data_IF_346732167528
#
_entry.id   IF_346732167528
#
_cell.length_a   1.000
_cell.length_b   1.000
_cell.length_c   1.000
_cell.angle_alpha   90.00
_cell.angle_beta   90.00
_cell.angle_gamma   90.00
#
_symmetry.space_group_name_H-M   'P 1'
#
loop_
_entity.id
_entity.type
_entity.pdbx_description
1 polymer ?
#
# COMPACT_ATOMS: atom_id res chain seq x y z
N UNK A 1 -19.70 -4.88 -22.42
CA UNK A 1 -18.71 -4.24 -21.85
C UNK A 1 -17.75 -3.63 -23.06
N UNK A 2 -16.97 -2.74 -23.26
CA UNK A 2 -16.22 -2.90 -23.99
C UNK A 2 -14.41 -3.49 -23.53
N UNK A 3 -14.04 -4.81 -24.27
CA UNK A 3 -13.06 -4.81 -23.38
C UNK A 3 -11.90 -3.95 -23.30
N UNK A 4 -10.76 -4.18 -22.20
CA UNK A 4 -9.96 -2.92 -22.31
C UNK A 4 -8.60 -4.06 -23.32
N UNK A 5 -8.18 -3.20 -24.14
CA UNK A 5 -7.09 -3.60 -24.46
C UNK A 5 -5.88 -3.36 -24.85
N UNK A 6 -5.80 -2.32 -23.82
CA UNK A 6 -4.65 -1.71 -23.63
C UNK A 6 -4.28 -1.29 -22.39
N UNK A 7 -3.02 -1.77 -21.64
CA UNK A 7 -2.74 -1.18 -20.52
C UNK A 7 -1.39 -1.52 -19.99
N UNK A 8 -0.46 -0.05 -19.03
CA UNK A 8 0.74 -0.31 -18.71
C UNK A 8 1.15 -0.71 -17.33
N UNK A 9 1.68 -1.64 -17.18
CA UNK A 9 1.55 -1.89 -15.80
C UNK A 9 2.96 -0.81 -14.70
N UNK A 10 2.63 -0.95 -13.70
CA UNK A 10 3.48 0.10 -13.40
C UNK A 10 4.10 -0.21 -12.08
N UNK A 11 4.97 -0.70 -11.39
CA UNK A 11 6.18 -1.20 -10.40
C UNK A 11 6.91 -0.07 -9.87
N UNK A 12 5.93 0.70 -8.42
CA UNK A 12 7.47 1.11 -7.38
C UNK A 12 8.41 0.34 -6.93
N UNK A 13 9.71 0.57 -7.25
CA UNK A 13 10.67 -0.35 -6.64
C UNK A 13 11.41 0.63 -5.49
N UNK A 14 12.01 -0.34 -4.22
CA UNK A 14 13.17 0.63 -3.30
C UNK A 14 13.41 -0.44 -2.86
N UNK A 15 15.10 -0.89 -3.25
CA UNK A 15 15.50 -1.95 -2.28
C UNK A 15 14.91 -3.54 -2.31
N UNK A 16 14.11 -3.75 -3.59
CA UNK A 16 14.04 -5.21 -3.68
C UNK A 16 14.20 -5.70 -4.79
N UNK A 17 14.72 -6.89 -5.28
CA UNK A 17 14.46 -7.41 -6.45
C UNK A 17 13.00 -7.99 -7.03
N UNK A 18 12.46 -7.35 -8.31
CA UNK A 18 11.51 -7.58 -8.72
C UNK A 18 11.49 -8.51 -9.76
N UNK A 19 12.36 -8.85 -10.79
CA UNK A 19 12.80 -9.76 -11.61
C UNK A 19 11.51 -10.91 -12.02
N UNK A 20 11.18 -11.70 -10.94
CA UNK A 20 10.43 -12.58 -11.01
C UNK A 20 8.92 -11.89 -11.16
N UNK A 21 8.63 -10.99 -10.31
CA UNK A 21 7.17 -10.52 -10.46
C UNK A 21 6.79 -9.69 -11.45
N UNK A 22 7.81 -9.00 -12.58
CA UNK A 22 7.93 -8.93 -13.85
C UNK A 22 7.42 -9.89 -14.87
N UNK A 23 8.26 -10.64 -14.39
CA UNK A 23 8.44 -11.55 -15.22
C UNK A 23 6.86 -12.88 -15.46
N UNK A 24 6.09 -12.80 -14.28
CA UNK A 24 4.96 -13.13 -13.91
C UNK A 24 4.15 -12.51 -14.31
N UNK A 25 4.21 -11.35 -14.25
CA UNK A 25 2.77 -9.85 -15.26
C UNK A 25 3.25 -10.41 -16.57
N UNK A 26 4.13 -10.87 -17.01
CA UNK A 26 4.41 -10.57 -18.47
C UNK A 26 3.83 -11.50 -19.16
N UNK A 27 4.09 -13.05 -18.34
CA UNK A 27 3.43 -14.47 -18.38
C UNK A 27 2.04 -14.25 -18.78
N UNK A 28 1.20 -13.79 -17.70
CA UNK A 28 -0.36 -13.26 -17.45
C UNK A 28 -0.81 -12.25 -18.87
N UNK A 29 0.30 -11.18 -19.10
CA UNK A 29 0.31 -10.52 -20.12
C UNK A 29 -0.40 -11.11 -21.63
N UNK A 30 1.15 -12.39 -21.97
CA UNK A 30 1.03 -12.89 -22.82
C UNK A 30 0.21 -13.73 -23.28
N UNK A 31 -0.96 -14.43 -22.05
CA UNK A 31 -1.62 -15.35 -22.21
C UNK A 31 -3.01 -14.88 -22.42
N UNK A 32 -3.24 -13.09 -22.52
CA UNK A 32 -4.37 -12.43 -23.20
C UNK A 32 -4.05 -11.95 -24.45
N UNK A 33 -5.03 -12.70 -25.74
CA UNK A 33 -4.79 -12.48 -26.86
C UNK A 33 -5.62 -11.10 -27.23
N UNK A 34 -4.61 -10.21 -28.07
CA UNK A 34 -4.54 -9.02 -28.76
C UNK A 34 -4.23 -8.00 -27.74
N UNK A 35 -3.53 -7.83 -26.07
CA UNK A 35 -4.23 -7.14 -25.50
C UNK A 35 -2.75 -6.66 -25.66
N UNK A 36 -2.11 -5.34 -25.74
CA UNK A 36 -1.44 -4.20 -25.82
C UNK A 36 -0.91 -3.80 -24.56
N UNK A 37 0.19 -4.15 -24.28
CA UNK A 37 1.20 -3.48 -22.93
C UNK A 37 2.08 -3.18 -22.76
N UNK A 38 2.60 -2.64 -21.59
CA UNK A 38 4.61 -2.66 -21.27
C UNK A 38 4.02 -2.55 -19.79
N UNK A 39 5.36 -3.10 -19.29
CA UNK A 39 5.65 -2.87 -17.57
C UNK A 39 6.81 -2.69 -17.37
N UNK A 40 6.59 -1.45 -16.38
CA UNK A 40 7.53 -0.21 -16.21
C UNK A 40 7.91 -0.69 -14.82
N UNK A 41 9.12 -0.76 -14.52
CA UNK A 41 9.55 -0.39 -13.11
C UNK A 41 10.20 0.60 -12.50
N UNK A 42 10.16 1.13 -11.88
CA UNK A 42 10.88 2.27 -11.68
C UNK A 42 10.97 2.39 -10.18
N UNK A 43 12.61 2.81 -10.16
CA UNK A 43 13.66 2.16 -8.93
C UNK A 43 13.47 3.61 -8.27
N UNK A 44 13.20 3.41 -7.39
CA UNK A 44 13.15 4.77 -6.21
C UNK A 44 14.27 5.46 -5.63
N UNK A 45 15.54 5.22 -6.34
CA UNK A 45 16.89 5.01 -6.10
C UNK A 45 17.69 4.17 -4.69
N UNK A 46 17.25 3.46 -4.98
CA UNK A 46 17.58 2.21 -4.35
C UNK A 46 19.38 2.27 -3.76
N UNK A 47 19.65 1.98 -2.36
CA UNK A 47 20.70 1.95 -1.64
C UNK A 47 21.76 0.25 -1.73
N UNK A 48 20.52 -0.63 -2.19
CA UNK A 48 20.88 -2.20 -2.38
C UNK A 48 21.28 -2.31 -3.80
N UNK A 49 22.35 -2.04 -4.33
CA UNK A 49 23.15 -2.40 -5.48
C UNK A 49 22.84 -3.44 -5.95
N UNK A 50 23.27 -4.44 -5.45
CA UNK A 50 22.86 -5.91 -5.73
C UNK A 50 21.22 -6.22 -6.05
N UNK A 51 20.58 -5.71 -5.72
CA UNK A 51 19.04 -5.34 -6.50
C UNK A 51 18.86 -4.78 -7.31
N UNK A 52 19.56 -3.30 -7.55
CA UNK A 52 19.41 -2.48 -8.84
C UNK A 52 20.30 -3.67 -10.07
N UNK A 53 21.45 -4.41 -9.73
CA UNK A 53 21.86 -5.17 -10.32
C UNK A 53 21.75 -5.77 -11.18
N UNK A 54 20.12 -6.98 -10.01
CA UNK A 54 19.85 -8.19 -10.96
C UNK A 54 18.10 -7.36 -11.63
N UNK A 55 17.89 -6.31 -10.99
CA UNK A 55 16.50 -6.05 -11.88
C UNK A 55 16.99 -5.65 -13.11
N UNK A 56 17.99 -4.82 -13.84
CA UNK A 56 18.84 -4.48 -14.93
C UNK A 56 18.18 -5.74 -16.02
N UNK A 57 18.16 -7.07 -15.58
CA UNK A 57 17.65 -8.50 -16.77
C UNK A 57 16.38 -7.95 -16.95
N UNK A 58 15.16 -6.62 -16.50
CA UNK A 58 14.01 -6.84 -16.40
C UNK A 58 14.18 -6.19 -18.43
N UNK A 59 15.28 -4.93 -18.46
CA UNK A 59 15.19 -4.41 -20.02
C UNK A 59 16.00 -5.29 -21.08
N UNK A 60 15.87 -6.99 -20.60
CA UNK A 60 15.83 -8.34 -21.37
C UNK A 60 14.31 -8.36 -21.77
N UNK A 61 13.63 -8.17 -21.48
CA UNK A 61 11.72 -8.79 -21.42
C UNK A 61 11.54 -7.91 -22.28
N UNK A 62 10.53 -8.50 -23.61
CA UNK A 62 10.31 -7.49 -24.75
C UNK A 62 8.83 -6.84 -24.03
N UNK A 63 8.77 -5.57 -24.09
CA UNK A 63 7.61 -5.05 -23.20
C UNK A 63 7.71 -4.43 -22.11
N UNK A 64 9.20 -4.80 -21.82
CA UNK A 64 9.25 -4.37 -20.16
C UNK A 64 10.53 -2.66 -19.82
N UNK A 65 10.70 -2.51 -18.97
CA UNK A 65 11.57 -1.34 -18.81
C UNK A 65 11.78 -1.41 -17.27
N UNK A 66 13.14 -0.73 -16.92
CA UNK A 66 13.73 -1.34 -15.62
C UNK A 66 13.95 0.77 -15.84
N UNK A 67 13.73 1.11 -14.96
CA UNK A 67 14.33 2.99 -15.09
C UNK A 67 14.74 2.95 -13.50
N UNK A 68 15.74 3.53 -13.05
CA UNK A 68 16.48 4.12 -11.85
C UNK A 68 16.36 5.50 -12.11
N UNK A 69 16.11 5.89 -10.47
CA UNK A 69 15.87 7.45 -9.88
C UNK A 69 16.95 7.87 -9.40
N UNK A 70 17.62 8.86 -9.71
CA UNK A 70 19.11 9.46 -8.96
C UNK A 70 18.81 9.56 -7.32
N UNK A 71 17.70 9.79 -6.83
CA UNK A 71 17.17 10.29 -5.43
C UNK A 71 15.91 9.30 -4.90
N UNK A 72 15.86 8.61 -3.66
CA UNK A 72 14.55 8.39 -2.94
C UNK A 72 13.56 9.39 -2.53
N UNK A 73 12.60 9.48 -3.09
CA UNK A 73 11.24 10.42 -3.19
C UNK A 73 10.19 10.20 -2.92
N UNK A 74 10.06 8.63 -2.69
CA UNK A 74 8.79 7.92 -1.98
C UNK A 74 7.96 6.77 -2.97
N UNK A 75 7.20 6.62 -2.46
CA UNK A 75 6.22 5.62 -2.88
C UNK A 75 5.38 6.73 -4.12
N UNK A 76 4.54 7.77 -3.02
CA UNK A 76 4.05 8.60 -3.76
C UNK A 76 4.84 8.88 -5.15
N UNK A 77 5.73 9.90 -5.20
CA UNK A 77 6.37 10.90 -6.16
C UNK A 77 6.96 9.74 -7.37
N UNK A 78 7.17 8.30 -6.99
CA UNK A 78 7.78 7.14 -7.74
C UNK A 78 5.97 6.33 -8.44
N UNK A 79 4.59 6.70 -7.98
CA UNK A 79 3.72 6.28 -8.46
C UNK A 79 3.44 7.86 -10.04
N UNK A 80 3.88 8.89 -9.14
CA UNK A 80 3.50 9.93 -10.19
C UNK A 80 4.25 10.10 -11.65
N UNK A 81 5.42 9.98 -11.05
CA UNK A 81 7.10 9.35 -12.27
C UNK A 81 6.54 8.68 -12.91
N UNK A 82 6.08 7.19 -12.78
CA UNK A 82 5.82 5.95 -13.64
C UNK A 82 4.24 6.41 -14.13
N UNK A 83 3.36 7.36 -14.24
CA UNK A 83 2.21 7.67 -14.59
C UNK A 83 2.59 8.41 -15.61
N UNK A 84 3.79 9.88 -15.71
CA UNK A 84 4.45 10.34 -16.85
C UNK A 84 4.97 9.72 -17.37
N UNK A 85 5.51 8.55 -17.58
CA UNK A 85 6.40 8.19 -18.81
C UNK A 85 5.92 6.90 -19.55
N UNK A 86 4.66 6.51 -18.52
CA UNK A 86 3.66 5.15 -19.43
C UNK A 86 3.10 5.88 -20.52
N UNK A 87 2.73 4.84 -20.98
CA UNK A 87 1.91 4.91 -22.67
C UNK A 87 0.50 4.67 -22.75
N UNK A 88 -0.10 3.76 -21.87
CA UNK A 88 -1.25 3.83 -22.18
C UNK A 88 -2.29 4.20 -21.15
N UNK A 89 -3.75 4.25 -21.84
CA UNK A 89 -4.91 4.82 -21.17
C UNK A 89 -5.36 4.01 -19.96
N UNK A 90 -5.08 2.95 -19.26
CA UNK A 90 -4.91 2.30 -17.89
C UNK A 90 -3.81 1.86 -17.17
N UNK A 91 -3.35 2.39 -15.96
CA UNK A 91 -2.37 2.29 -15.36
C UNK A 91 -2.68 1.09 -14.26
N UNK A 92 -2.54 -0.02 -14.24
CA UNK A 92 -2.12 -0.96 -13.25
C UNK A 92 -1.03 -0.64 -12.56
N UNK A 93 -1.24 -0.26 -11.48
CA UNK A 93 0.18 -0.14 -9.92
C UNK A 93 0.05 -1.41 -9.32
N UNK A 94 1.32 -2.28 -9.16
CA UNK A 94 1.38 -3.36 -8.54
C UNK A 94 2.48 -3.13 -7.51
N UNK A 95 2.57 -3.35 -6.05
CA UNK A 95 3.21 -3.51 -5.34
C UNK A 95 4.39 -4.76 -5.47
N UNK A 96 5.93 -4.32 -5.85
CA UNK A 96 6.82 -5.18 -5.94
C UNK A 96 6.98 -6.49 -5.15
N UNK A 97 6.83 -5.84 -3.89
CA UNK A 97 6.88 -6.94 -2.55
C UNK A 97 5.87 -7.92 -2.82
N UNK A 98 4.78 -7.87 -3.81
CA UNK A 98 3.51 -9.12 -3.64
C UNK A 98 4.22 -10.01 -4.43
N UNK A 99 2.93 -10.80 -3.87
CA UNK A 99 3.20 -11.99 -5.34
C UNK A 99 1.40 -12.15 -6.38
N UNK A 100 1.83 -12.34 -7.09
CA UNK A 100 0.35 -12.48 -8.05
C UNK A 100 0.14 -13.97 -8.48
N UNK A 101 -0.58 -15.10 -7.82
CA UNK A 101 -0.42 -16.20 -7.75
C UNK A 101 -1.57 -16.84 -8.11
N UNK A 102 -2.41 -16.05 -9.23
CA UNK A 102 -3.88 -15.75 -9.73
C UNK A 102 -3.56 -15.90 -10.97
N UNK A 103 -3.84 -17.06 -12.29
CA UNK A 103 -3.84 -17.03 -13.70
C UNK A 103 -4.70 -15.70 -14.21
N UNK A 104 -5.89 -15.16 -13.42
CA UNK A 104 -7.04 -14.41 -13.75
C UNK A 104 -7.02 -13.04 -13.60
N UNK A 105 -5.38 -12.79 -13.04
CA UNK A 105 -5.33 -11.20 -12.63
C UNK A 105 -4.97 -10.35 -13.61
N UNK A 106 -4.38 -10.42 -14.45
CA UNK A 106 -4.89 -9.69 -15.38
C UNK A 106 -6.46 -9.25 -15.77
N UNK A 107 -6.96 -10.87 -16.27
CA UNK A 107 -8.47 -10.95 -17.16
C UNK A 107 -9.43 -10.31 -16.12
N UNK A 108 -9.34 -10.03 -15.09
CA UNK A 108 -10.33 -9.16 -13.86
C UNK A 108 -10.33 -8.07 -14.00
N UNK A 109 -8.95 -7.58 -14.42
CA UNK A 109 -8.92 -5.89 -14.34
C UNK A 109 -9.39 -5.25 -15.68
N UNK A 110 -8.98 -6.16 -16.92
CA UNK A 110 -9.58 -5.99 -18.49
C UNK A 110 -10.99 -6.34 -18.51
N UNK A 111 -12.25 -6.67 -17.65
CA UNK A 111 -13.50 -7.71 -17.50
C UNK A 111 -14.03 -6.68 -16.44
N UNK A 112 -13.01 -5.66 -15.56
CA UNK A 112 -14.21 -5.02 -13.93
C UNK A 112 -14.57 -4.06 -14.97
N UNK A 113 -15.70 -3.70 -13.93
CA UNK A 113 -16.66 -2.55 -13.74
C UNK A 113 -15.88 -1.21 -14.19
N UNK A 114 -16.58 -0.32 -15.59
CA UNK A 114 -16.22 1.06 -15.87
C UNK A 114 -16.09 1.68 -14.49
N UNK A 115 -14.59 2.35 -13.92
CA UNK A 115 -14.46 3.14 -13.13
C UNK A 115 -13.53 4.18 -13.29
N UNK A 116 -13.38 5.35 -12.33
CA UNK A 116 -11.75 6.18 -12.80
C UNK A 116 -10.70 5.07 -12.21
N UNK A 117 -11.03 4.15 -10.91
CA UNK A 117 -10.06 3.30 -9.87
C UNK A 117 -10.93 1.95 -9.60
N UNK A 118 -10.51 1.20 -10.05
CA UNK A 118 -10.64 -0.16 -9.92
C UNK A 118 -9.52 -0.53 -8.78
N UNK A 119 -9.81 -1.37 -7.65
CA UNK A 119 -8.70 -1.75 -6.29
C UNK A 119 -9.18 -3.41 -6.21
N UNK A 120 -7.88 -4.03 -6.51
CA UNK A 120 -7.76 -5.90 -6.48
C UNK A 120 -7.87 -5.62 -5.22
N UNK A 121 -7.39 -4.87 -4.31
CA UNK A 121 -7.32 -5.29 -2.53
C UNK A 121 -5.92 -6.50 -2.48
N UNK A 122 -5.56 -6.72 -0.91
CA UNK A 122 -4.50 -7.71 -1.08
C UNK A 122 -4.97 -9.06 0.25
N UNK A 123 -4.19 -10.08 0.31
CA UNK A 123 -4.56 -10.76 1.20
C UNK A 123 -3.24 -11.03 1.70
N UNK A 124 -3.38 -11.80 3.04
CA UNK A 124 -2.06 -12.29 3.96
C UNK A 124 -1.92 -13.83 3.20
N UNK A 125 0.08 -13.51 2.25
CA UNK A 125 0.16 -15.49 2.89
C UNK A 125 0.58 -15.44 3.84
N UNK A 126 1.39 -16.71 3.62
CA UNK A 126 2.54 -17.34 4.87
C UNK A 126 1.26 -18.46 5.67
N UNK A 127 2.25 -19.12 6.43
CA UNK A 127 1.24 -20.45 6.86
C UNK A 127 0.96 -19.53 8.58
N UNK A 128 -0.05 -20.10 9.59
CA UNK A 128 -0.74 -19.84 10.74
C UNK A 128 0.43 -19.70 11.86
N UNK A 129 1.22 -20.40 11.49
CA UNK A 129 2.48 -20.01 12.23
C UNK A 129 3.12 -19.13 12.45
N UNK A 130 3.35 -17.91 11.31
CA UNK A 130 3.85 -16.94 10.88
C UNK A 130 3.21 -16.37 11.81
N UNK A 131 1.57 -15.58 12.41
CA UNK A 131 1.27 -15.11 12.40
C UNK A 131 1.47 -15.02 14.02
N UNK A 132 2.17 -16.38 14.60
CA UNK A 132 2.29 -15.84 15.92
C UNK A 132 3.65 -15.47 16.28
N UNK A 133 4.19 -15.12 15.35
CA UNK A 133 6.15 -14.66 15.60
C UNK A 133 6.11 -13.29 14.71
N UNK A 134 5.08 -13.30 13.76
CA UNK A 134 5.37 -11.57 12.71
C UNK A 134 4.18 -11.18 13.26
N UNK A 135 4.46 -9.99 13.66
CA UNK A 135 3.01 -8.69 14.47
C UNK A 135 2.61 -8.19 13.25
N UNK A 136 3.35 -7.95 11.93
CA UNK A 136 2.90 -7.37 10.97
C UNK A 136 1.91 -8.66 10.05
N UNK A 137 2.63 -10.08 10.05
CA UNK A 137 1.49 -11.08 9.51
C UNK A 137 0.37 -11.14 10.61
N UNK A 138 0.05 -10.59 12.18
CA UNK A 138 -0.65 -10.87 12.48
C UNK A 138 -1.89 -9.90 12.41
N UNK A 139 -1.16 -8.82 12.28
CA UNK A 139 -1.82 -7.29 12.03
C UNK A 139 -2.57 -7.20 10.85
N UNK A 140 -1.98 -7.79 9.40
CA UNK A 140 -2.49 -8.28 7.92
C UNK A 140 -3.51 -8.94 8.23
N UNK A 141 -3.47 -10.03 8.96
CA UNK A 141 -4.78 -11.17 9.02
C UNK A 141 -5.86 -11.37 9.64
N UNK A 142 -5.40 -10.44 10.63
CA UNK A 142 -6.87 -9.53 11.47
C UNK A 142 -7.56 -8.66 10.51
N UNK A 143 -6.77 -7.99 10.06
CA UNK A 143 -7.28 -6.75 8.96
C UNK A 143 -8.01 -7.37 7.71
N UNK A 144 -7.38 -8.48 7.20
CA UNK A 144 -8.39 -8.83 5.92
C UNK A 144 -9.80 -9.48 5.87
N UNK A 145 -10.16 -9.89 7.33
CA UNK A 145 -11.63 -10.31 7.31
C UNK A 145 -12.21 -9.50 7.23
N UNK A 146 -11.82 -8.13 7.71
CA UNK A 146 -12.75 -6.80 7.54
C UNK A 146 -12.37 -6.26 6.27
N UNK A 147 -11.85 -6.55 5.41
CA UNK A 147 -11.13 -5.77 4.30
C UNK A 147 -11.66 -6.99 2.55
N UNK A 148 -12.77 -7.69 2.76
CA UNK A 148 -13.11 -7.97 1.79
C UNK A 148 -13.69 -7.29 0.52
N UNK A 149 -13.83 -7.72 -0.50
CA UNK A 149 -13.65 -7.09 -1.62
C UNK A 149 -15.71 -6.38 -0.88
N UNK A 150 -16.43 -7.27 -0.69
CA UNK A 150 -18.03 -6.93 -0.22
C UNK A 150 -17.57 -5.83 0.88
N UNK A 151 -16.76 -5.88 1.89
CA UNK A 151 -16.46 -4.50 2.63
C UNK A 151 -15.99 -3.19 2.45
N UNK A 152 -14.79 -3.23 1.46
CA UNK A 152 -14.43 -2.24 0.73
C UNK A 152 -15.24 -1.39 -0.21
N UNK A 153 -16.39 -1.90 -0.55
CA UNK A 153 -17.50 -1.03 -1.28
C UNK A 153 -18.18 -0.65 -0.51
N UNK A 154 -18.35 -0.88 0.75
CA UNK A 154 -19.04 0.13 1.38
C UNK A 154 -18.81 1.55 1.99
N UNK A 155 -17.20 1.49 2.25
CA UNK A 155 -16.36 2.79 2.28
C UNK A 155 -14.97 2.76 1.22
N UNK A 156 -15.98 2.91 0.25
CA UNK A 156 -14.73 2.62 -0.95
C UNK A 156 -13.55 3.57 -1.19
N UNK A 157 -13.35 5.02 -0.71
CA UNK A 157 -12.67 5.77 -0.58
C UNK A 157 -12.06 5.41 0.50
N UNK A 158 -12.34 5.13 1.70
CA UNK A 158 -11.59 4.77 3.07
C UNK A 158 -10.96 3.42 2.97
N UNK A 159 -11.38 2.34 2.40
CA UNK A 159 -10.81 1.31 2.27
C UNK A 159 -10.10 1.07 0.90
N UNK A 160 -9.48 1.87 0.08
CA UNK A 160 -8.42 2.18 -0.53
C UNK A 160 -7.37 1.91 -0.27
N UNK A 161 -6.54 0.79 -0.86
CA UNK A 161 -4.88 0.91 -0.11
C UNK A 161 -4.00 0.73 -2.15
N UNK A 162 -3.23 1.31 -2.31
CA UNK A 162 -2.33 1.90 -3.34
C UNK A 162 -1.62 0.20 -3.79
N UNK A 163 -1.18 -0.32 -3.08
CA UNK A 163 -0.76 -2.18 -3.34
C UNK A 163 -0.71 -2.34 -4.58
N UNK A 164 -2.66 -2.43 -4.92
CA UNK A 164 -2.69 -3.01 -6.48
C UNK A 164 -4.21 -2.32 -6.72
N UNK A 165 -3.80 -1.91 -7.44
CA UNK A 165 -5.18 -1.12 -7.96
C UNK A 165 -4.66 -0.63 -9.61
N UNK A 166 -6.12 -0.21 -10.54
CA UNK A 166 -5.73 -0.33 -11.92
C UNK A 166 -6.84 1.51 -12.09
N UNK A 167 -6.29 2.39 -12.76
CA UNK A 167 -6.88 3.14 -12.26
C UNK A 167 -6.56 4.37 -14.36
N UNK A 168 -7.01 5.04 -15.00
CA UNK A 168 -7.51 5.84 -15.96
C UNK A 168 -6.16 6.89 -15.38
N UNK A 169 -5.47 7.04 -16.84
CA UNK A 169 -4.92 7.73 -16.38
C UNK A 169 -4.90 9.38 -16.21
N UNK A 170 -6.12 9.73 -17.43
CA UNK A 170 -7.06 11.05 -16.90
C UNK A 170 -7.16 11.29 -14.98
N UNK A 171 -7.49 10.14 -14.64
CA UNK A 171 -7.72 10.41 -13.50
C UNK A 171 -6.18 10.33 -12.49
N UNK A 172 -5.39 9.77 -12.65
CA UNK A 172 -3.73 9.86 -12.16
C UNK A 172 -3.63 11.19 -12.47
N UNK A 173 -3.51 11.95 -13.59
CA UNK A 173 -3.01 13.36 -14.04
C UNK A 173 -4.34 14.07 -13.18
N UNK A 174 -5.12 14.21 -12.73
CA UNK A 174 -5.68 15.36 -12.65
C UNK A 174 -6.26 15.11 -11.23
N UNK A 175 -5.51 13.88 -10.51
CA UNK A 175 -5.61 13.91 -9.33
C UNK A 175 -4.28 13.14 -8.77
N UNK A 176 -3.49 13.49 -8.50
CA UNK A 176 -1.89 12.85 -8.38
C UNK A 176 -1.82 12.56 -7.02
N UNK A 177 -0.86 11.28 -6.57
CA UNK A 177 -0.59 11.42 -5.32
C UNK A 177 0.08 12.60 -4.50
N UNK A 178 -0.02 12.89 -3.70
CA UNK A 178 0.46 13.78 -2.69
C UNK A 178 1.80 13.41 -2.32
N UNK A 179 3.10 14.29 -2.91
CA UNK A 179 4.01 13.72 -2.61
C UNK A 179 4.93 14.10 -1.89
N UNK A 180 4.41 14.83 -0.61
CA UNK A 180 5.16 15.50 0.74
C UNK A 180 4.51 14.01 1.33
N UNK A 181 3.75 13.49 1.35
CA UNK A 181 3.38 12.31 1.85
C UNK A 181 4.21 10.93 1.74
N UNK A 182 5.41 10.75 2.96
CA UNK A 182 6.01 9.48 2.66
C UNK A 182 5.25 7.86 3.21
N UNK A 183 3.85 8.23 3.46
CA UNK A 183 3.40 7.18 4.29
C UNK A 183 1.41 8.07 4.37
N UNK A 184 1.14 7.12 4.89
CA UNK A 184 -0.42 7.44 4.33
C UNK A 184 -0.87 8.25 3.16
N UNK A 185 -0.19 8.20 1.89
CA UNK A 185 0.09 7.92 0.41
C UNK A 185 -1.64 7.95 -0.37
N UNK A 186 -1.32 6.36 0.15
CA UNK A 186 -3.12 5.82 -0.27
C UNK A 186 -4.42 6.51 0.07
N UNK A 187 -4.45 6.62 1.88
CA UNK A 187 -5.47 7.30 2.38
C UNK A 187 -5.53 8.58 1.49
N UNK A 188 -4.87 9.45 1.80
CA UNK A 188 -4.66 10.79 1.17
C UNK A 188 -5.14 10.82 -0.48
N UNK A 189 -5.18 9.36 -1.39
CA UNK A 189 -5.14 9.94 -2.48
C UNK A 189 -6.66 9.40 -2.23
N UNK A 190 -7.19 8.42 -1.76
CA UNK A 190 -8.68 7.81 -1.34
C UNK A 190 -9.24 9.21 -0.91
N UNK A 191 -9.03 9.82 -0.20
CA UNK A 191 -9.31 11.19 0.52
C UNK A 191 -9.95 12.54 -1.03
N UNK A 192 -8.71 12.06 -1.66
CA UNK A 192 -9.04 13.05 -3.18
C UNK A 192 -9.57 12.63 -4.10
N UNK A 193 -9.51 11.22 -4.13
CA UNK A 193 -10.28 11.12 -5.22
C UNK A 193 -12.28 11.44 -5.16
N UNK A 194 -12.71 11.05 -3.68
CA UNK A 194 -13.96 11.58 -3.11
C UNK A 194 -14.06 12.93 -3.28
N UNK A 195 -13.10 14.03 -2.76
CA UNK A 195 -13.14 15.19 -2.87
C UNK A 195 -13.60 15.65 -4.90
N UNK A 196 -12.62 15.06 -5.83
CA UNK A 196 -13.18 14.71 -7.02
C UNK A 196 -14.32 14.08 -7.90
N UNK A 197 -15.10 13.75 -7.00
CA UNK A 197 -16.06 13.05 -7.64
C UNK A 197 -15.62 11.37 -8.43
N UNK A 198 -14.75 10.95 -8.32
CA UNK A 198 -14.16 10.17 -9.14
C UNK A 198 -14.89 8.65 -8.50
N UNK A 199 -15.25 7.85 -8.89
CA UNK A 199 -15.74 6.59 -8.80
C UNK A 199 -14.69 5.61 -8.38
N UNK A 200 -14.46 4.83 -7.95
CA UNK A 200 -13.59 3.90 -7.09
C UNK A 200 -14.55 2.50 -6.97
N UNK A 201 -13.96 1.50 -7.66
CA UNK A 201 -14.77 -0.35 -7.57
C UNK A 201 -13.82 -0.86 -6.97
N UNK A 202 -14.28 -1.72 -6.10
CA UNK A 202 -13.10 -3.04 -5.39
C UNK A 202 -13.57 -4.27 -5.75
N UNK A 203 -12.70 -4.67 -6.58
CA UNK A 203 -12.91 -6.39 -7.09
C UNK A 203 -12.04 -6.84 -6.39
N UNK A 204 -12.56 -8.50 -6.49
CA UNK A 204 -11.88 -9.79 -5.48
C UNK A 204 -10.88 -9.81 -6.32
N UNK A 205 -9.59 -9.06 -6.50
CA UNK A 205 -8.13 -9.98 -7.42
C UNK A 205 -7.41 -9.73 -6.71
N UNK A 206 -6.63 -9.94 -5.54
CA UNK A 206 -5.54 -9.59 -4.39
C UNK A 206 -4.46 -10.15 -4.82
N UNK A 207 -3.26 -8.87 -4.60
CA UNK A 207 -2.35 -9.30 -4.55
C UNK A 207 -2.21 -10.53 -2.96
N UNK A 208 -0.80 -10.98 -3.14
CA UNK A 208 -0.08 -11.63 -1.93
C UNK A 208 0.38 -10.82 -1.18
N UNK A 209 0.59 -10.95 0.17
CA UNK A 209 1.67 -10.62 0.83
C UNK A 209 2.36 -11.50 1.64
N UNK A 210 3.50 -11.83 1.09
CA UNK A 210 4.16 -13.19 1.68
C UNK A 210 5.70 -12.97 2.47
N UNK A 211 6.16 -12.04 2.30
CA UNK A 211 7.27 -11.34 2.96
C UNK A 211 6.86 -10.51 4.28
N UNK A 212 7.69 -10.80 5.38
CA UNK A 212 6.97 -10.03 6.48
C UNK A 212 8.03 -9.37 7.22
N UNK A 213 8.25 -8.41 7.26
CA UNK A 213 9.54 -7.54 7.56
C UNK A 213 9.88 -7.63 9.09
N UNK A 214 10.94 -7.90 10.56
CA UNK A 214 10.77 -8.19 11.29
C UNK A 214 10.13 -7.96 12.50
N UNK A 215 9.57 -7.56 14.03
CA UNK A 215 8.72 -7.07 14.51
C UNK A 215 9.73 -5.78 14.54
N UNK A 216 10.58 -5.23 14.90
CA UNK A 216 11.27 -4.53 15.39
C UNK A 216 11.22 -3.25 14.56
N UNK A 217 11.43 -3.51 13.19
CA UNK A 217 11.21 -2.94 12.15
C UNK A 217 9.80 -2.08 11.83
N UNK A 218 8.70 -3.16 12.13
CA UNK A 218 7.40 -2.73 12.25
C UNK A 218 6.82 -1.98 12.72
N UNK A 219 7.50 -2.40 13.99
CA UNK A 219 6.93 -1.02 15.29
C UNK A 219 7.76 0.22 14.68
N UNK A 220 9.14 0.34 14.65
CA UNK A 220 9.68 1.82 13.97
C UNK A 220 9.34 2.55 12.73
N UNK A 221 8.27 1.38 11.79
CA UNK A 221 7.56 1.68 10.44
C UNK A 221 6.09 2.98 11.11
N UNK A 222 5.35 1.99 12.02
CA UNK A 222 4.18 2.61 12.73
C UNK A 222 4.31 4.04 14.04
N UNK A 223 5.88 3.82 14.28
CA UNK A 223 6.01 4.82 14.84
C UNK A 223 6.24 5.84 14.01
N UNK A 224 6.76 5.78 12.83
CA UNK A 224 6.77 6.88 11.50
C UNK A 224 5.16 7.16 11.28
N UNK A 225 4.72 6.25 10.86
CA UNK A 225 3.43 6.24 10.59
C UNK A 225 2.68 7.14 11.18
N UNK A 226 2.82 7.00 12.59
CA UNK A 226 2.30 7.75 13.65
C UNK A 226 2.57 9.35 13.37
N UNK A 227 3.59 9.60 13.59
CA UNK A 227 4.15 11.28 13.28
C UNK A 227 3.40 11.68 11.82
N UNK A 228 3.57 10.88 11.34
CA UNK A 228 3.24 11.59 9.69
C UNK A 228 1.18 11.90 9.82
N UNK A 229 0.85 11.02 10.26
CA UNK A 229 -0.81 10.73 10.71
C UNK A 229 -0.84 12.37 11.58
N UNK A 230 0.21 12.72 12.54
CA UNK A 230 0.34 13.80 13.30
C UNK A 230 0.66 14.96 12.77
N UNK A 231 1.38 14.92 11.76
CA UNK A 231 1.74 16.01 10.76
C UNK A 231 0.39 16.31 9.97
N UNK A 232 -0.15 15.42 9.52
CA UNK A 232 -1.07 15.89 8.82
C UNK A 232 -2.79 15.55 9.08
N UNK A 233 -2.74 15.95 10.42
CA UNK A 233 -3.82 15.36 11.37
C UNK A 233 -5.60 16.41 10.77
N UNK A 234 -5.35 17.71 10.35
CA UNK A 234 -6.74 18.20 9.85
C UNK A 234 -7.19 17.18 8.57
N UNK A 235 -5.82 17.01 7.56
CA UNK A 235 -6.19 16.01 6.36
C UNK A 235 -6.44 15.34 6.29
N UNK A 236 -6.21 14.33 7.53
CA UNK A 236 -6.55 13.09 7.89
C UNK A 236 -7.82 12.80 8.34
N UNK A 237 -8.68 13.91 9.32
CA UNK A 237 -9.85 13.46 10.05
C UNK A 237 -11.12 13.14 8.90
N UNK A 238 -11.75 12.41 9.61
CA UNK A 238 -12.62 11.50 8.91
C UNK A 238 -11.86 10.28 8.12
N UNK A 239 -10.77 10.21 7.89
CA UNK A 239 -10.37 9.22 7.03
C UNK A 239 -9.47 8.06 7.74
N UNK A 240 -9.01 8.24 9.27
CA UNK A 240 -8.31 7.65 10.30
C UNK A 240 -8.86 7.31 11.57
N UNK A 241 -9.20 5.99 11.37
CA UNK A 241 -9.80 5.66 12.85
C UNK A 241 -9.17 6.24 13.80
N UNK A 242 -7.50 6.40 13.79
CA UNK A 242 -6.75 6.24 15.16
C UNK A 242 -7.22 7.40 15.60
N UNK A 243 -7.09 8.91 14.45
CA UNK A 243 -7.54 9.90 14.59
C UNK A 243 -9.45 10.26 15.45
N UNK A 244 -9.85 9.15 14.86
CA UNK A 244 -11.63 9.59 15.26
C UNK A 244 -11.64 8.82 16.48
N UNK A 245 -10.75 7.42 16.99
CA UNK A 245 -10.57 7.34 18.39
C UNK A 245 -9.94 8.25 19.15
N UNK A 246 -8.81 8.64 19.04
CA UNK A 246 -8.21 9.94 19.91
C UNK A 246 -9.29 11.24 20.07
N UNK A 247 -10.20 11.64 19.34
CA UNK A 247 -10.91 12.63 19.13
C UNK A 247 -12.11 12.56 20.15
N UNK A 248 -12.78 10.72 19.95
CA UNK A 248 -13.84 10.38 20.98
C UNK A 248 -13.06 10.39 22.54
N UNK A 249 -11.80 9.78 22.32
CA UNK A 249 -11.33 9.98 24.00
C UNK A 249 -11.11 10.87 24.52
N UNK A 250 -10.90 12.07 23.81
CA UNK A 250 -10.19 13.57 23.99
C UNK A 250 -11.70 14.29 24.67
N UNK A 251 -13.03 14.06 23.68
CA UNK A 251 -14.34 14.33 24.13
C UNK A 251 -14.96 13.77 25.47
N UNK A 252 -14.64 12.62 26.02
CA UNK A 252 -14.88 11.89 27.25
C UNK A 252 -13.75 12.50 28.25
N UNK A 253 -12.68 13.20 27.57
CA UNK A 253 -11.74 13.42 29.13
C UNK A 253 -10.75 12.65 29.27
N UNK A 254 -10.40 11.08 28.40
CA UNK A 254 -10.27 10.20 28.80
C UNK A 254 -8.37 9.73 28.37
N UNK A 255 -7.73 10.37 27.46
CA UNK A 255 -7.49 11.08 26.59
C UNK A 255 -5.82 10.85 27.71
N UNK A 256 -5.90 11.49 28.87
CA UNK A 256 -4.40 11.81 29.64
C UNK A 256 -4.28 10.20 29.86
N UNK A 257 -5.50 9.42 30.65
CA UNK A 257 -4.95 8.26 31.01
C UNK A 257 -4.17 7.72 29.90
N UNK A 258 -4.71 7.60 28.42
CA UNK A 258 -3.95 6.75 27.81
C UNK A 258 -2.32 7.67 27.74
N UNK A 259 -1.90 8.88 27.81
CA UNK A 259 -0.99 9.60 27.56
C UNK A 259 -0.18 9.16 29.04
N UNK A 260 -0.74 8.88 30.24
CA UNK A 260 -0.43 8.78 31.38
C UNK A 260 0.45 6.76 31.62
N UNK A 261 -0.66 6.41 30.82
CA UNK A 261 -0.41 4.57 30.40
C UNK A 261 0.80 4.69 29.63
N UNK A 262 0.77 5.41 28.64
CA UNK A 262 2.21 5.04 27.68
C UNK A 262 3.26 5.51 28.13
N UNK A 263 3.75 7.01 28.70
CA UNK A 263 4.21 7.22 29.55
C UNK A 263 5.19 6.47 30.86
N UNK A 264 4.16 5.86 31.58
CA UNK A 264 4.93 4.68 32.24
C UNK A 264 5.43 3.28 31.65
N UNK A 265 4.29 2.62 30.68
CA UNK A 265 4.20 1.46 29.90
C UNK A 265 5.06 1.38 28.35
N UNK A 266 5.15 2.46 28.07
CA UNK A 266 5.62 2.61 26.35
C UNK A 266 6.99 1.68 26.07
N UNK A 267 7.96 2.44 26.67
CA UNK A 267 9.39 1.60 26.51
C UNK A 267 9.06 0.06 26.74
N UNK A 268 8.31 -0.66 27.44
CA UNK A 268 8.04 -2.12 28.17
C UNK A 268 6.82 -2.57 26.97
N UNK A 269 6.05 -2.23 26.45
CA UNK A 269 5.34 -2.46 25.77
C UNK A 269 6.12 -2.90 24.11
N UNK A 270 7.02 -1.75 23.83
CA UNK A 270 8.19 -1.86 22.70
C UNK A 270 8.84 -3.03 22.17
N UNK A 271 9.41 -3.24 23.90
CA UNK A 271 10.51 -4.16 24.23
C UNK A 271 9.64 -5.67 23.78
N UNK A 272 8.55 -5.58 24.42
CA UNK A 272 7.37 -6.74 24.61
C UNK A 272 7.10 -7.00 22.84
N UNK A 273 6.84 -5.79 21.97
CA UNK A 273 6.57 -5.90 20.44
C UNK A 273 7.72 -6.06 19.47
N UNK A 274 8.88 -5.64 19.60
CA UNK A 274 10.29 -5.73 19.43
C UNK A 274 10.83 -7.91 19.50
N UNK A 275 9.80 -8.07 20.33
CA UNK A 275 10.45 -9.66 20.63
C UNK A 275 9.63 -10.50 19.56
N UNK A 276 9.88 -12.03 19.94
CA UNK A 276 9.66 -13.25 19.45
C UNK A 276 8.48 -13.44 18.83
N UNK A 277 7.02 -12.85 19.35
CA UNK A 277 5.72 -13.03 19.89
C UNK A 277 4.83 -11.98 19.46
N UNK A 278 4.04 -11.99 18.74
CA UNK A 278 2.92 -11.30 18.21
C UNK A 278 1.71 -11.26 19.08
N UNK A 279 1.75 -9.81 19.54
CA UNK A 279 1.14 -9.33 20.77
C UNK A 279 0.06 -7.83 20.06
N UNK A 280 -1.05 -8.62 19.56
CA UNK A 280 -1.64 -7.40 19.03
C UNK A 280 -2.65 -6.38 20.24
N UNK A 281 -2.87 -6.55 21.25
CA UNK A 281 -3.54 -5.93 22.28
C UNK A 281 -2.69 -4.80 22.73
N UNK A 282 -1.40 -5.53 22.86
CA UNK A 282 -0.48 -4.67 23.42
C UNK A 282 0.17 -3.72 22.17
N UNK A 283 0.28 -4.00 20.78
CA UNK A 283 0.43 -3.05 19.61
C UNK A 283 -0.95 -2.05 19.46
N UNK A 284 -1.93 -2.59 19.35
CA UNK A 284 -3.10 -1.77 19.96
C UNK A 284 -2.84 -0.46 20.56
N UNK A 285 -2.68 -0.78 21.40
CA UNK A 285 -2.29 0.23 23.11
C UNK A 285 -1.17 1.09 22.87
N UNK A 286 0.21 0.83 22.56
CA UNK A 286 1.18 1.20 21.90
C UNK A 286 0.72 1.77 20.80
N UNK A 287 0.49 1.61 19.85
CA UNK A 287 0.24 2.02 18.40
C UNK A 287 -0.93 3.72 19.07
N UNK A 288 -1.67 3.61 20.23
CA UNK A 288 -2.13 4.95 20.70
C UNK A 288 -2.09 5.40 21.59
N UNK A 289 -0.97 4.83 21.66
CA UNK A 289 -0.75 5.48 23.27
C UNK A 289 0.77 6.72 22.59
N UNK A 290 1.47 5.78 21.94
CA UNK A 290 2.55 7.01 21.14
C UNK A 290 1.68 7.89 19.89
N UNK A 291 0.37 7.83 19.38
CA UNK A 291 0.07 8.57 18.46
C UNK A 291 -0.27 9.77 19.30
N UNK A 292 -0.70 9.24 20.78
CA UNK A 292 -1.72 10.37 21.74
C UNK A 292 -0.42 11.32 22.31
N UNK A 293 0.76 10.78 22.88
CA UNK A 293 2.14 11.61 23.24
C UNK A 293 2.95 12.32 21.75
N UNK A 294 2.77 11.57 21.01
CA UNK A 294 4.04 12.19 19.88
C UNK A 294 2.76 13.60 19.40
N UNK A 295 3.80 14.45 19.74
CA UNK A 295 3.42 15.97 19.05
C UNK A 295 2.81 16.85 20.48
N UNK A 296 2.79 16.55 21.34
CA UNK A 296 2.65 17.33 22.64
C UNK A 296 4.28 17.90 22.60
N UNK A 297 4.36 18.75 21.96
CA UNK A 297 5.47 20.02 22.20
C UNK A 297 5.24 21.69 21.62
#
# INVERSE_FOLDING_TARGET
MQQRKEISILLPVYNRVCVGMVARLKELCDDVEGLRYEIIAADDGSDDRDAVAKNKAICRMEGCRYVVRDTNSGAAATRNFLTGISRYRWLLFVDCDMSVPDDWFIHRYLEAPEAGVVSGGMRTGGKAADARRSLRCAYERRAQERHTAAERRRHPYQAFRSVNFMAKRSVMESCPFDERMRRYEDVMFGRRLEENGVTVCHIDNPVVMDDFESNTRFVEKTEKDMLTLRAFYSDMKGYSRMIDITEALSRRHMLWAVKAWHNVFGQAERRLLTGKKAHLRIYDAYKLGFFATCGAG
#
